data_IF_873130559050
#
_entry.id   IF_873130559050
#
_cell.length_a   1.000
_cell.length_b   1.000
_cell.length_c   1.000
_cell.angle_alpha   90.00
_cell.angle_beta   90.00
_cell.angle_gamma   90.00
#
_symmetry.space_group_name_H-M   'P 1'
#
loop_
_entity.id
_entity.type
_entity.pdbx_description
1 polymer ?
#
# COMPACT_ATOMS: atom_id res chain seq x y z
N UNK A 1 28.82 15.65 5.82
CA UNK A 1 28.16 14.91 4.55
C UNK A 1 26.75 14.83 5.41
N UNK A 2 25.66 15.30 4.05
CA UNK A 2 24.15 15.74 4.34
C UNK A 2 23.51 14.12 4.56
N UNK A 3 22.35 13.86 5.16
CA UNK A 3 21.93 12.37 5.41
C UNK A 3 21.30 12.21 3.66
N UNK A 4 20.51 12.87 3.24
CA UNK A 4 20.47 13.09 1.81
C UNK A 4 21.41 12.71 0.58
N UNK A 5 22.70 13.58 0.93
CA UNK A 5 23.68 13.00 -0.24
C UNK A 5 23.79 11.09 0.27
N UNK A 6 23.94 10.65 1.85
CA UNK A 6 24.20 9.10 1.93
C UNK A 6 23.06 8.64 0.70
N UNK A 7 21.57 8.96 0.96
CA UNK A 7 20.67 8.20 0.30
C UNK A 7 20.82 8.32 -1.30
N UNK A 8 21.46 9.60 -1.58
CA UNK A 8 21.80 9.81 -3.13
C UNK A 8 22.77 8.83 -3.58
N UNK A 9 23.81 8.66 -2.83
CA UNK A 9 25.16 7.59 -2.91
C UNK A 9 24.59 6.23 -2.79
N UNK A 10 23.73 5.85 -2.36
CA UNK A 10 22.75 4.35 -1.77
C UNK A 10 22.07 3.88 -3.17
N UNK A 11 21.16 5.03 -3.37
CA UNK A 11 20.36 4.51 -4.92
C UNK A 11 21.22 4.66 -5.80
N UNK A 12 22.47 5.70 -6.11
CA UNK A 12 23.02 5.58 -7.70
C UNK A 12 23.97 3.57 -7.41
N UNK A 13 24.52 3.62 -5.91
CA UNK A 13 25.44 2.13 -5.79
C UNK A 13 24.44 0.87 -6.19
N UNK A 14 22.97 1.15 -5.76
CA UNK A 14 22.54 0.38 -6.19
C UNK A 14 21.43 -0.23 -7.65
N UNK A 15 21.77 0.86 -8.68
CA UNK A 15 21.08 1.02 -9.58
C UNK A 15 22.08 0.72 -10.30
N UNK A 16 23.58 1.19 -10.01
CA UNK A 16 24.53 0.89 -10.82
C UNK A 16 25.18 -0.86 -10.56
N UNK A 17 24.95 -1.64 -9.41
CA UNK A 17 25.38 -3.12 -9.53
C UNK A 17 23.90 -4.07 -9.30
N UNK A 18 22.78 -3.11 -8.87
CA UNK A 18 21.73 -4.15 -9.55
C UNK A 18 20.62 -3.58 -10.23
N UNK A 19 20.89 -3.06 -11.44
CA UNK A 19 19.98 -2.31 -12.17
C UNK A 19 18.38 -3.28 -12.56
N UNK A 20 18.27 -4.12 -12.33
CA UNK A 20 16.65 -5.00 -12.22
C UNK A 20 16.08 -4.72 -11.05
N UNK A 21 16.84 -4.39 -10.20
CA UNK A 21 16.06 -4.03 -9.11
C UNK A 21 15.26 -2.84 -8.98
N UNK A 22 13.88 -2.94 -8.93
CA UNK A 22 13.05 -1.59 -8.89
C UNK A 22 12.68 -0.95 -7.68
N UNK A 23 13.26 0.19 -7.95
CA UNK A 23 13.85 0.88 -5.95
C UNK A 23 12.37 1.72 -5.78
N UNK A 24 11.40 0.82 -4.93
CA UNK A 24 10.50 1.89 -4.18
C UNK A 24 10.83 1.95 -2.74
N UNK A 25 11.17 3.34 -2.67
CA UNK A 25 11.89 4.25 -1.54
C UNK A 25 11.13 4.69 -0.90
N UNK A 26 11.59 5.08 0.43
CA UNK A 26 10.67 6.16 1.24
C UNK A 26 9.26 6.17 1.31
N UNK A 27 8.87 6.87 2.20
CA UNK A 27 7.17 7.73 2.15
C UNK A 27 7.33 9.33 2.25
N UNK A 28 5.74 9.91 1.78
CA UNK A 28 5.56 11.22 1.58
C UNK A 28 6.33 11.66 2.83
N UNK A 29 6.32 10.72 4.04
CA UNK A 29 6.83 11.20 5.19
C UNK A 29 8.16 11.72 5.73
N UNK A 30 8.74 10.67 4.85
CA UNK A 30 10.34 10.99 4.97
C UNK A 30 11.01 11.66 3.86
N UNK A 31 10.23 12.38 2.84
CA UNK A 31 10.61 13.13 1.96
C UNK A 31 10.65 14.31 2.64
N UNK A 32 9.50 14.40 3.37
CA UNK A 32 9.24 16.07 4.24
C UNK A 32 10.45 15.97 4.89
N UNK A 33 10.81 15.06 5.61
CA UNK A 33 11.71 15.33 6.31
C UNK A 33 13.21 15.31 5.92
N UNK A 34 13.30 14.95 4.81
CA UNK A 34 14.93 15.00 4.16
C UNK A 34 14.70 16.31 3.18
N UNK A 35 13.74 17.06 3.08
CA UNK A 35 13.39 18.06 2.52
C UNK A 35 13.51 19.66 3.76
N UNK A 36 13.07 19.69 4.79
CA UNK A 36 13.38 19.63 5.97
C UNK A 36 14.63 19.87 6.62
N UNK A 37 15.48 18.97 6.77
CA UNK A 37 17.04 18.78 7.28
C UNK A 37 17.72 19.45 6.30
N UNK A 38 17.53 18.90 4.76
CA UNK A 38 18.25 19.58 3.54
C UNK A 38 18.17 21.32 3.09
N UNK A 39 16.75 21.62 3.72
CA UNK A 39 16.78 23.49 2.97
C UNK A 39 16.24 23.19 1.63
N UNK A 40 15.58 22.08 1.37
CA UNK A 40 15.01 22.07 -0.20
C UNK A 40 13.66 21.89 -0.03
N UNK A 41 13.12 22.09 -1.19
CA UNK A 41 11.51 21.66 -1.09
C UNK A 41 11.61 20.12 -1.43
N UNK A 42 10.24 19.60 -1.26
CA UNK A 42 9.82 17.90 -1.52
C UNK A 42 10.23 17.75 -3.08
N UNK A 43 9.81 18.43 -3.64
CA UNK A 43 9.52 18.53 -5.52
C UNK A 43 11.49 18.43 -5.49
N UNK A 44 11.94 18.94 -5.41
CA UNK A 44 13.57 19.15 -5.28
C UNK A 44 14.16 17.83 -5.01
N UNK A 45 13.89 17.37 -3.77
CA UNK A 45 14.01 15.98 -3.21
C UNK A 45 13.67 14.63 -3.93
N UNK A 46 12.66 15.16 -4.40
CA UNK A 46 12.21 13.51 -5.53
C UNK A 46 13.04 13.91 -6.62
N UNK A 47 12.81 14.71 -6.57
CA UNK A 47 13.47 15.25 -8.44
C UNK A 47 15.31 14.43 -8.42
N UNK A 48 15.77 14.56 -7.48
CA UNK A 48 17.16 14.21 -7.26
C UNK A 48 17.08 12.78 -6.76
N UNK A 49 16.22 12.41 -6.10
CA UNK A 49 16.40 10.94 -5.92
C UNK A 49 16.05 9.94 -6.84
N UNK A 50 14.86 10.51 -7.73
CA UNK A 50 14.60 9.82 -9.38
C UNK A 50 15.82 9.83 -10.08
N UNK A 51 16.55 10.71 -10.39
CA UNK A 51 17.73 11.19 -10.87
C UNK A 51 18.64 10.05 -10.49
N UNK A 52 18.97 9.83 -9.24
CA UNK A 52 19.59 9.05 -8.33
C UNK A 52 19.50 7.19 -8.73
N UNK A 53 18.07 7.46 -9.30
CA UNK A 53 17.28 5.35 -9.49
C UNK A 53 16.65 5.18 -9.07
N UNK A 54 15.23 6.19 -8.49
CA UNK A 54 14.09 6.05 -7.44
C UNK A 54 13.20 5.62 -8.18
N UNK A 55 12.73 5.03 -8.36
CA UNK A 55 11.73 4.44 -8.93
C UNK A 55 10.03 4.80 -8.89
N UNK A 56 10.08 4.34 -7.37
CA UNK A 56 8.46 4.46 -6.71
C UNK A 56 8.77 5.22 -5.49
N UNK A 57 7.47 5.51 -5.32
CA UNK A 57 7.25 6.48 -3.83
C UNK A 57 6.26 5.51 -3.13
N UNK A 58 5.86 4.93 -2.11
CA UNK A 58 5.27 4.39 -1.61
C UNK A 58 4.24 5.11 -0.56
N UNK A 59 3.13 4.39 -0.87
CA UNK A 59 2.03 5.51 0.46
C UNK A 59 1.69 5.51 1.61
N UNK A 60 3.24 4.97 2.32
CA UNK A 60 3.16 5.03 3.45
C UNK A 60 2.90 6.62 4.28
N UNK A 61 2.82 6.43 5.70
CA UNK A 61 1.84 7.56 5.99
C UNK A 61 0.72 8.17 5.90
N UNK A 62 0.18 7.71 5.30
CA UNK A 62 -1.47 8.23 4.41
C UNK A 62 -1.73 7.90 6.22
N UNK A 63 -1.98 6.74 6.77
CA UNK A 63 -3.06 6.35 7.90
C UNK A 63 -4.44 6.39 7.52
N UNK A 64 -4.69 7.87 7.72
CA UNK A 64 -6.18 8.11 7.68
C UNK A 64 -6.39 9.68 7.51
N UNK A 65 -6.44 9.87 5.87
CA UNK A 65 -6.33 11.74 5.79
C UNK A 65 -7.36 12.25 5.81
N UNK A 66 -7.93 12.12 7.26
CA UNK A 66 -8.92 13.32 7.64
C UNK A 66 -8.45 13.81 9.30
N UNK A 67 -7.86 15.36 8.87
CA UNK A 67 -7.62 15.86 10.34
C UNK A 67 -7.75 15.57 11.31
N UNK A 68 -8.99 15.54 11.70
CA UNK A 68 -9.67 15.31 13.17
C UNK A 68 -9.25 14.09 13.59
N UNK A 69 -9.05 12.79 12.79
CA UNK A 69 -8.79 11.75 12.88
C UNK A 69 -7.12 11.38 13.21
N UNK A 70 -6.51 11.91 12.27
CA UNK A 70 -4.98 12.38 11.95
C UNK A 70 -4.15 12.63 13.27
N UNK A 71 -4.74 13.96 13.99
CA UNK A 71 -4.01 14.36 14.89
C UNK A 71 -4.11 13.46 16.09
N UNK A 72 -5.25 12.82 16.11
CA UNK A 72 -5.21 11.89 17.42
C UNK A 72 -4.25 10.91 17.32
N UNK A 73 -4.36 9.90 16.26
CA UNK A 73 -3.97 8.65 16.09
C UNK A 73 -1.96 8.93 15.34
N UNK A 74 -1.81 10.17 14.59
CA UNK A 74 -0.90 10.26 14.00
C UNK A 74 -0.24 11.52 13.81
N UNK A 75 -0.06 12.46 15.01
CA UNK A 75 -0.24 14.43 15.31
C UNK A 75 1.51 14.97 14.38
N UNK A 76 2.25 13.39 14.25
CA UNK A 76 3.80 13.92 14.07
C UNK A 76 3.81 13.30 12.85
N UNK A 77 2.87 13.08 11.84
CA UNK A 77 3.08 12.45 10.38
C UNK A 77 2.23 13.99 9.92
N UNK A 78 2.43 15.18 9.93
CA UNK A 78 1.76 16.63 9.47
C UNK A 78 0.66 16.17 9.05
N UNK A 79 0.01 17.37 7.93
CA UNK A 79 -1.52 17.10 7.66
C UNK A 79 -1.82 16.51 6.52
N UNK A 80 -2.92 16.09 5.73
CA UNK A 80 -3.56 15.11 5.17
C UNK A 80 -3.00 15.99 3.79
N UNK A 81 -2.99 17.47 3.56
CA UNK A 81 -2.18 17.86 2.34
C UNK A 81 -0.82 18.37 2.28
N UNK A 82 0.10 18.07 2.70
CA UNK A 82 0.92 17.61 2.86
C UNK A 82 1.44 16.28 2.35
N UNK A 83 0.58 15.17 2.67
CA UNK A 83 0.75 13.46 1.67
C UNK A 83 0.52 13.82 0.45
N UNK A 84 -0.98 14.25 0.43
CA UNK A 84 -1.42 14.42 -1.04
C UNK A 84 -0.35 15.41 -2.15
N UNK A 85 -0.33 16.23 -1.31
CA UNK A 85 0.77 17.01 -2.58
C UNK A 85 2.42 16.64 -2.51
N UNK A 86 2.94 15.79 -1.94
CA UNK A 86 3.90 14.96 -2.11
C UNK A 86 4.05 13.94 -3.02
N UNK A 87 3.03 12.83 -2.88
CA UNK A 87 2.28 11.85 -3.84
C UNK A 87 1.91 12.17 -5.49
N UNK A 88 1.25 13.70 -4.97
CA UNK A 88 1.30 14.07 -6.65
C UNK A 88 2.25 14.92 -7.20
N UNK A 89 3.48 15.58 -6.56
CA UNK A 89 4.78 16.08 -7.34
C UNK A 89 5.27 14.31 -7.76
N UNK A 90 5.48 13.50 -6.54
CA UNK A 90 6.02 12.27 -7.54
C UNK A 90 5.34 11.55 -8.71
N UNK A 91 4.46 12.04 -8.34
CA UNK A 91 3.39 11.05 -9.66
C UNK A 91 3.32 11.87 -10.97
N UNK A 92 3.89 13.75 -10.96
CA UNK A 92 4.57 14.69 -11.97
C UNK A 92 5.77 14.37 -12.56
N UNK A 93 6.55 13.86 -11.69
CA UNK A 93 8.05 13.31 -11.79
C UNK A 93 8.32 11.73 -12.33
N UNK A 94 7.00 11.12 -12.83
CA UNK A 94 6.52 10.10 -13.46
C UNK A 94 7.25 8.42 -12.47
N UNK A 95 7.04 8.84 -11.13
CA UNK A 95 7.30 7.69 -10.22
C UNK A 95 6.42 6.86 -10.55
N UNK A 96 6.40 5.59 -10.19
CA UNK A 96 5.34 4.51 -9.71
C UNK A 96 4.96 4.73 -8.47
N UNK A 97 3.26 5.08 -7.66
CA UNK A 97 2.99 5.16 -6.50
C UNK A 97 1.74 4.02 -6.02
N UNK A 98 1.90 4.03 -4.85
CA UNK A 98 0.43 3.51 -4.26
C UNK A 98 -0.41 4.42 -3.23
N UNK A 99 -1.75 4.40 -2.93
CA UNK A 99 -2.32 4.91 -1.56
C UNK A 99 -2.56 3.87 -0.85
N UNK A 100 -2.42 4.15 0.06
CA UNK A 100 -3.03 3.08 1.26
C UNK A 100 -3.88 3.88 2.44
N UNK A 101 -4.17 2.64 3.28
CA UNK A 101 -5.59 3.40 4.15
C UNK A 101 -5.04 2.68 5.80
N UNK A 102 -4.97 3.10 7.02
CA UNK A 102 -4.96 2.73 8.26
C UNK A 102 -5.99 2.90 8.48
N UNK A 103 -7.22 2.13 9.18
CA UNK A 103 -8.14 1.78 9.78
C UNK A 103 -8.58 1.36 10.39
N UNK A 104 -9.89 1.21 11.73
CA UNK A 104 -10.09 0.15 12.88
C UNK A 104 -9.47 1.70 14.29
N UNK A 105 -9.43 2.77 13.86
CA UNK A 105 -8.91 3.77 15.24
C UNK A 105 -10.28 4.52 16.07
N UNK A 106 -11.17 3.95 15.58
CA UNK A 106 -12.68 4.10 15.79
C UNK A 106 -13.12 5.15 15.31
N UNK A 107 -12.73 5.43 14.28
CA UNK A 107 -13.35 6.57 13.11
C UNK A 107 -14.84 5.86 12.54
N UNK A 108 -15.55 6.98 12.16
CA UNK A 108 -16.42 6.96 11.73
C UNK A 108 -16.69 6.42 10.02
N UNK A 109 -17.33 5.61 9.69
CA UNK A 109 -17.68 5.51 8.07
C UNK A 109 -17.32 6.55 7.45
N UNK A 110 -17.80 7.62 7.26
CA UNK A 110 -17.91 8.80 7.06
C UNK A 110 -16.19 9.38 6.58
N UNK A 111 -15.41 8.79 7.32
CA UNK A 111 -14.45 9.04 7.82
C UNK A 111 -13.20 8.57 6.95
N UNK A 112 -13.64 6.99 6.96
CA UNK A 112 -13.39 6.39 6.02
C UNK A 112 -14.04 6.54 4.45
N UNK A 113 -14.91 7.37 4.32
CA UNK A 113 -15.58 7.80 2.73
C UNK A 113 -14.70 8.80 2.08
N UNK A 114 -14.03 9.83 3.24
CA UNK A 114 -13.47 10.81 3.49
C UNK A 114 -12.32 10.66 2.91
N UNK A 115 -11.45 9.72 3.20
CA UNK A 115 -10.09 9.29 3.11
C UNK A 115 -10.42 8.86 1.38
N UNK A 116 -11.21 8.31 1.03
CA UNK A 116 -11.20 7.51 0.06
C UNK A 116 -11.73 8.52 -1.43
N UNK A 117 -12.20 9.60 -0.97
CA UNK A 117 -12.37 11.00 -1.74
C UNK A 117 -11.42 11.45 -1.90
N UNK A 118 -10.69 12.11 -0.90
CA UNK A 118 -9.34 12.68 -0.86
C UNK A 118 -8.20 11.94 -2.13
N UNK A 119 -8.42 10.09 -2.43
CA UNK A 119 -7.37 9.88 -3.42
C UNK A 119 -7.81 10.07 -4.38
N UNK A 120 -9.49 9.68 -4.32
CA UNK A 120 -10.50 9.48 -5.69
C UNK A 120 -9.72 10.54 -6.70
N UNK A 121 -9.84 12.13 -5.61
CA UNK A 121 -9.86 13.38 -6.17
C UNK A 121 -8.23 13.96 -6.67
N UNK A 122 -7.24 12.89 -6.01
CA UNK A 122 -6.08 13.26 -6.48
C UNK A 122 -5.48 12.13 -7.60
N UNK A 123 -5.79 10.78 -7.45
CA UNK A 123 -6.24 10.26 -8.92
C UNK A 123 -6.86 11.19 -10.19
N UNK A 124 -7.90 11.53 -10.22
CA UNK A 124 -8.55 11.99 -11.22
C UNK A 124 -7.44 13.33 -11.84
N UNK A 125 -7.44 13.91 -10.60
CA UNK A 125 -6.42 14.75 -10.87
C UNK A 125 -5.09 14.62 -11.70
N UNK A 126 -4.56 13.72 -11.22
CA UNK A 126 -3.01 13.13 -11.58
C UNK A 126 -2.91 12.08 -13.10
N UNK A 127 -4.20 11.74 -13.18
CA UNK A 127 -4.38 10.91 -14.46
C UNK A 127 -4.25 12.00 -15.91
N UNK A 128 -5.45 13.46 -15.28
CA UNK A 128 -5.87 14.43 -15.85
C UNK A 128 -4.24 14.64 -16.66
N UNK A 129 -3.49 15.45 -15.48
CA UNK A 129 -2.45 15.92 -15.94
C UNK A 129 -0.98 15.58 -16.17
N UNK A 130 -0.94 14.10 -15.44
CA UNK A 130 0.22 13.53 -16.10
C UNK A 130 0.37 12.15 -16.58
N UNK A 131 -0.73 11.89 -16.78
CA UNK A 131 -0.92 10.45 -17.69
C UNK A 131 -0.47 9.35 -16.30
N UNK A 132 -0.30 9.50 -15.23
CA UNK A 132 -0.11 8.94 -14.21
C UNK A 132 -0.41 9.27 -12.97
N UNK A 133 -0.56 8.25 -11.94
CA UNK A 133 -2.11 8.43 -10.95
C UNK A 133 -1.11 6.92 -10.25
N UNK A 134 -1.92 6.88 -9.17
CA UNK A 134 -1.68 5.18 -7.54
C UNK A 134 -2.09 4.46 -8.93
N UNK A 135 -0.85 3.23 -8.94
CA UNK A 135 -1.07 1.74 -9.66
C UNK A 135 -2.12 0.87 -8.47
N UNK A 136 -1.72 1.04 -7.45
CA UNK A 136 -2.53 0.20 -6.66
C UNK A 136 -3.56 1.08 -5.39
N UNK A 137 -4.60 0.97 -4.32
CA UNK A 137 -4.38 0.67 -3.02
C UNK A 137 -4.17 -0.41 -2.02
N UNK A 138 -4.00 0.27 -1.16
CA UNK A 138 -3.76 -0.82 -0.01
C UNK A 138 -4.68 -0.84 1.28
N UNK A 139 -5.27 -1.32 2.03
CA UNK A 139 -5.85 -1.19 2.89
C UNK A 139 -5.92 -1.96 4.27
N UNK A 140 -5.25 -1.39 5.56
CA UNK A 140 -4.73 -2.32 6.18
C UNK A 140 -5.34 -1.82 7.50
N UNK A 141 -6.03 -2.89 8.41
CA UNK A 141 -6.73 -2.63 9.86
C UNK A 141 -5.51 -2.37 10.91
N UNK A 142 -5.51 -1.44 11.49
CA UNK A 142 -4.75 -1.06 12.90
C UNK A 142 -3.94 -2.66 13.93
N UNK A 143 -3.23 -2.77 14.07
CA UNK A 143 -2.72 -3.73 14.69
C UNK A 143 -2.25 -3.24 16.00
N UNK A 144 -3.23 -3.55 17.33
CA UNK A 144 -3.11 -2.90 18.53
C UNK A 144 -2.32 -3.71 19.76
N UNK A 145 -1.80 -4.91 19.42
CA UNK A 145 -1.39 -5.73 20.16
C UNK A 145 0.06 -5.02 20.85
N UNK A 146 0.60 -4.28 20.70
CA UNK A 146 1.99 -4.03 21.11
C UNK A 146 2.06 -2.33 20.58
N UNK A 147 1.24 -1.83 20.04
CA UNK A 147 1.94 -0.27 20.10
C UNK A 147 1.15 0.53 20.96
N UNK A 148 1.76 1.60 20.87
CA UNK A 148 1.50 2.73 21.97
C UNK A 148 0.11 2.96 21.86
N UNK A 149 -0.81 3.50 20.74
CA UNK A 149 -2.43 3.58 20.49
C UNK A 149 -3.09 2.51 21.17
N UNK A 150 -2.84 1.19 20.97
CA UNK A 150 -3.29 0.20 21.43
C UNK A 150 -2.86 -0.08 23.01
N UNK A 151 -2.21 0.41 23.46
CA UNK A 151 -1.88 0.12 24.83
C UNK A 151 -2.56 1.19 25.50
N UNK A 152 -2.51 2.65 25.14
CA UNK A 152 -3.46 4.15 25.53
C UNK A 152 -4.57 3.29 25.49
N UNK A 153 -5.47 2.27 24.81
CA UNK A 153 -6.99 1.87 24.80
C UNK A 153 -6.80 0.68 24.43
N UNK A 154 -6.34 -0.03 25.68
CA UNK A 154 -6.38 -1.39 26.35
C UNK A 154 -7.48 -1.38 27.53
N UNK A 155 -8.11 -0.58 27.99
CA UNK A 155 -9.29 -0.70 28.80
C UNK A 155 -10.86 -0.76 27.89
N UNK A 156 -11.67 -0.52 28.26
CA UNK A 156 -13.30 -0.73 28.11
C UNK A 156 -13.05 -0.57 26.41
N UNK A 157 -12.40 -0.22 25.48
CA UNK A 157 -12.69 0.34 24.42
C UNK A 157 -12.32 -1.03 23.07
N UNK A 158 -11.86 -1.70 23.61
CA UNK A 158 -11.22 -3.16 22.99
C UNK A 158 -12.65 -3.50 21.87
N UNK A 159 -13.80 -3.10 22.26
CA UNK A 159 -14.88 -3.80 21.14
C UNK A 159 -15.00 -2.83 20.06
N UNK A 160 -14.62 -1.31 20.31
CA UNK A 160 -14.79 -0.01 19.28
C UNK A 160 -13.67 -0.16 18.32
N UNK A 161 -12.38 -0.43 19.15
CA UNK A 161 -11.07 -0.37 18.10
C UNK A 161 -10.53 -1.51 17.08
N UNK A 162 -9.82 -1.78 16.37
CA UNK A 162 -9.24 -2.80 15.60
C UNK A 162 -10.48 -2.46 14.43
N UNK A 163 -10.28 -3.75 13.33
CA UNK A 163 -10.98 -4.26 12.74
C UNK A 163 -10.94 -5.18 12.04
N UNK A 164 -12.09 -6.27 12.43
CA UNK A 164 -12.39 -8.06 12.14
C UNK A 164 -12.30 -8.05 10.74
N UNK A 165 -12.15 -9.33 10.76
CA UNK A 165 -12.48 -9.85 8.66
C UNK A 165 -13.61 -9.34 7.81
N UNK A 166 -15.09 -8.91 8.52
CA UNK A 166 -16.04 -8.74 8.00
C UNK A 166 -15.79 -7.34 7.96
N UNK A 167 -15.01 -6.31 8.83
CA UNK A 167 -15.05 -5.10 8.52
C UNK A 167 -14.38 -4.94 7.74
N UNK A 168 -13.08 -5.63 7.28
CA UNK A 168 -11.82 -5.57 6.63
C UNK A 168 -12.29 -5.90 4.87
N UNK A 169 -12.97 -6.49 4.80
CA UNK A 169 -13.66 -7.41 3.97
C UNK A 169 -14.45 -6.33 3.17
N UNK A 170 -15.75 -5.72 4.17
CA UNK A 170 -16.60 -4.75 3.79
C UNK A 170 -15.01 -3.63 3.22
N UNK A 171 -14.43 -3.15 4.07
CA UNK A 171 -13.78 -1.57 3.34
C UNK A 171 -12.78 -1.82 1.86
N UNK A 172 -12.48 -3.28 1.91
CA UNK A 172 -11.81 -3.63 0.71
C UNK A 172 -12.82 -3.47 -0.57
N UNK A 173 -14.29 -3.81 -0.27
CA UNK A 173 -15.45 -4.00 -1.24
C UNK A 173 -16.24 -2.62 -1.68
N UNK A 174 -16.05 -1.99 -0.40
CA UNK A 174 -16.39 -0.44 -0.78
C UNK A 174 -15.21 0.74 -1.28
N UNK A 175 -13.82 -0.25 -1.00
CA UNK A 175 -12.65 0.66 -1.76
C UNK A 175 -12.58 0.39 -3.41
N UNK A 176 -12.92 -0.79 -3.59
CA UNK A 176 -13.22 -1.00 -5.24
C UNK A 176 -14.18 -0.28 -5.76
N UNK A 177 -15.73 -0.10 -5.08
CA UNK A 177 -16.63 0.35 -5.85
C UNK A 177 -15.99 1.94 -5.63
N UNK A 178 -15.58 2.74 -4.84
CA UNK A 178 -15.08 3.65 -4.51
C UNK A 178 -14.22 4.34 -5.35
N UNK A 179 -13.22 3.58 -5.61
CA UNK A 179 -11.71 4.26 -5.99
C UNK A 179 -11.96 3.20 -7.75
N UNK A 180 -12.67 3.80 -8.46
CA UNK A 180 -13.33 3.31 -9.85
C UNK A 180 -12.02 3.63 -10.91
N UNK A 181 -10.97 4.71 -10.63
CA UNK A 181 -10.29 4.76 -11.47
C UNK A 181 -8.57 4.82 -10.68
N UNK A 182 -8.59 3.74 -9.75
CA UNK A 182 -7.33 3.05 -9.16
C UNK A 182 -7.65 1.67 -9.59
N UNK A 183 -6.60 1.24 -10.48
CA UNK A 183 -6.56 -0.11 -11.11
C UNK A 183 -6.57 -1.22 -10.29
N UNK A 184 -5.86 -1.24 -9.29
CA UNK A 184 -5.83 -2.49 -8.50
C UNK A 184 -5.91 -2.04 -7.26
N UNK A 185 -6.02 -3.24 -6.88
CA UNK A 185 -6.57 -3.11 -4.93
C UNK A 185 -5.72 -4.69 -4.09
N UNK A 186 -5.02 -4.30 -3.58
CA UNK A 186 -4.41 -5.45 -3.14
C UNK A 186 -4.76 -5.97 -1.39
N UNK A 187 -4.91 -6.92 -1.63
CA UNK A 187 -5.39 -7.67 -0.48
C UNK A 187 -4.09 -7.68 0.32
N UNK A 188 -4.23 -7.09 1.95
CA UNK A 188 -3.50 -7.03 3.05
C UNK A 188 -3.06 -8.56 3.82
N UNK A 189 -2.84 -9.90 3.36
CA UNK A 189 -1.90 -10.92 3.96
C UNK A 189 -1.23 -10.58 5.42
N UNK A 190 -0.31 -9.66 5.17
CA UNK A 190 0.52 -9.33 6.98
C UNK A 190 -1.06 -9.06 7.62
N UNK A 191 -1.48 -8.27 7.84
CA UNK A 191 -2.24 -8.17 8.59
C UNK A 191 -3.64 -8.91 9.05
N UNK A 192 -4.09 -9.34 7.93
CA UNK A 192 -5.23 -10.19 8.04
C UNK A 192 -5.02 -11.57 7.67
N UNK A 193 -4.16 -12.50 7.52
CA UNK A 193 -3.37 -13.89 7.18
C UNK A 193 -4.31 -13.73 5.45
N UNK A 194 -3.95 -14.79 4.85
CA UNK A 194 -3.48 -15.14 3.72
C UNK A 194 -5.43 -15.83 3.59
N UNK A 195 -6.13 -16.68 4.53
CA UNK A 195 -7.52 -16.98 4.31
C UNK A 195 -8.15 -15.64 4.20
N UNK A 196 -7.94 -14.62 4.86
CA UNK A 196 -8.85 -13.31 4.56
C UNK A 196 -8.40 -12.65 3.52
N UNK A 197 -7.26 -12.77 2.79
CA UNK A 197 -6.47 -12.55 1.88
C UNK A 197 -7.48 -13.06 0.55
N UNK A 198 -7.71 -14.16 1.03
CA UNK A 198 -8.28 -15.28 -0.08
C UNK A 198 -9.87 -14.44 -0.34
N UNK A 199 -10.49 -14.46 0.49
CA UNK A 199 -11.95 -13.90 0.64
C UNK A 199 -12.06 -12.49 -0.02
N UNK A 200 -10.72 -11.72 0.24
CA UNK A 200 -10.87 -10.59 -0.09
C UNK A 200 -10.84 -10.32 -1.91
N UNK A 201 -9.78 -11.14 -2.36
CA UNK A 201 -9.83 -11.16 -4.04
C UNK A 201 -11.16 -11.87 -4.08
N UNK A 202 -12.09 -12.44 -3.63
CA UNK A 202 -13.62 -12.59 -3.82
C UNK A 202 -14.47 -11.30 -3.50
N UNK A 203 -14.45 -10.35 -2.98
CA UNK A 203 -14.78 -9.04 -2.25
C UNK A 203 -14.29 -7.56 -2.99
N UNK A 204 -13.41 -7.55 -3.94
CA UNK A 204 -13.30 -6.78 -4.57
C UNK A 204 -11.62 -6.44 -4.94
N UNK A 205 -10.85 -7.16 -4.30
CA UNK A 205 -9.32 -7.42 -4.21
C UNK A 205 -9.33 -7.97 -5.44
N UNK A 206 -8.19 -7.31 -6.73
CA UNK A 206 -7.36 -8.45 -7.41
C UNK A 206 -6.04 -8.55 -7.57
N UNK A 207 -5.13 -8.07 -6.48
CA UNK A 207 -4.09 -8.33 -6.26
C UNK A 207 -4.02 -9.26 -4.59
N UNK A 208 -3.29 -10.10 -4.85
CA UNK A 208 -2.77 -11.01 -3.64
C UNK A 208 -1.98 -10.24 -2.73
N UNK A 209 -1.26 -9.58 -3.02
CA UNK A 209 0.06 -8.75 -2.41
C UNK A 209 1.06 -9.05 -2.87
N UNK A 210 2.34 -9.17 -2.32
CA UNK A 210 3.69 -9.69 -2.92
C UNK A 210 4.26 -10.31 -2.24
N UNK A 211 5.21 -11.04 -2.72
CA UNK A 211 5.84 -11.64 -1.59
C UNK A 211 6.94 -11.13 -0.83
N UNK A 212 6.86 -11.57 0.35
CA UNK A 212 8.00 -10.53 1.54
C UNK A 212 8.92 -11.25 2.32
N UNK A 213 10.29 -11.25 1.71
CA UNK A 213 11.54 -12.07 2.50
C UNK A 213 11.72 -11.64 3.64
N UNK A 214 11.09 -10.19 4.54
CA UNK A 214 11.24 -9.75 5.76
C UNK A 214 9.96 -8.61 5.53
N UNK A 215 9.30 -8.86 6.58
CA UNK A 215 8.24 -7.57 7.22
C UNK A 215 8.60 -7.53 8.51
N UNK A 216 8.72 -6.37 8.97
CA UNK A 216 8.97 -5.52 9.84
C UNK A 216 8.13 -4.34 11.10
N UNK A 217 7.25 -4.00 9.94
CA UNK A 217 6.92 -2.74 10.37
C UNK A 217 5.28 -3.64 10.76
N UNK A 218 4.34 -4.19 10.55
CA UNK A 218 3.65 -4.86 10.78
C UNK A 218 3.49 -5.88 12.08
N UNK A 219 4.85 -6.71 11.67
CA UNK A 219 5.23 -7.62 12.66
C UNK A 219 5.50 -7.18 14.01
N UNK A 220 6.53 -5.48 14.45
CA UNK A 220 6.72 -4.79 15.40
C UNK A 220 5.24 -4.54 16.03
N UNK A 221 3.99 -4.80 15.58
CA UNK A 221 2.74 -4.01 16.32
C UNK A 221 2.17 -5.34 16.18
N UNK A 222 2.93 -6.77 16.40
CA UNK A 222 2.17 -8.34 16.95
C UNK A 222 2.00 -9.12 16.22
N UNK A 223 1.77 -8.80 14.45
CA UNK A 223 1.72 -9.91 13.72
C UNK A 223 2.86 -10.72 13.28
N UNK A 224 1.98 -12.29 13.22
CA UNK A 224 3.26 -13.44 13.42
C UNK A 224 3.86 -13.88 11.99
N UNK A 225 2.82 -13.29 11.13
CA UNK A 225 3.40 -13.91 9.85
C UNK A 225 4.11 -12.77 8.94
N UNK A 226 5.05 -13.42 8.62
CA UNK A 226 6.39 -12.15 8.57
C UNK A 226 6.89 -12.47 6.95
N UNK A 227 6.68 -13.34 6.39
CA UNK A 227 6.57 -13.65 4.95
C UNK A 227 5.41 -14.80 4.08
N UNK A 228 5.21 -14.10 2.92
CA UNK A 228 4.87 -15.15 1.90
C UNK A 228 5.53 -15.79 0.96
N UNK A 229 5.74 -16.66 0.15
CA UNK A 229 6.52 -17.52 -0.58
C UNK A 229 5.35 -17.31 -2.02
N UNK A 230 6.08 -17.34 -3.16
CA UNK A 230 5.60 -17.32 -4.35
C UNK A 230 4.05 -18.56 -4.80
N UNK A 231 4.34 -19.36 -4.41
CA UNK A 231 3.59 -20.46 -3.99
C UNK A 231 2.32 -20.51 -3.15
N UNK A 232 2.49 -19.86 -2.22
CA UNK A 232 1.43 -19.60 -1.39
C UNK A 232 0.32 -18.52 -1.76
N UNK A 233 0.82 -17.78 -2.58
CA UNK A 233 0.08 -16.53 -3.08
C UNK A 233 -0.79 -17.03 -4.41
N UNK A 234 0.23 -17.44 -4.94
CA UNK A 234 -0.39 -18.96 -6.20
C UNK A 234 -1.57 -19.82 -5.84
N UNK A 235 -1.64 -20.50 -4.25
CA UNK A 235 -2.25 -21.19 -4.18
C UNK A 235 -3.70 -20.56 -3.06
N UNK A 236 -3.27 -19.48 -3.02
CA UNK A 236 -4.29 -18.42 -2.01
C UNK A 236 -5.71 -18.00 -3.37
N UNK A 237 -4.65 -17.91 -4.61
CA UNK A 237 -5.82 -16.82 -5.52
C UNK A 237 -6.11 -18.21 -6.17
N UNK A 238 -5.99 -19.40 -6.51
CA UNK A 238 -6.81 -20.47 -7.23
C UNK A 238 -7.51 -20.92 -6.21
N UNK A 239 -7.50 -20.93 -4.69
CA UNK A 239 -8.88 -21.16 -4.59
C UNK A 239 -9.80 -20.49 -4.12
N UNK A 240 -9.30 -19.17 -4.18
CA UNK A 240 -10.50 -17.98 -4.52
C UNK A 240 -11.27 -18.07 -5.93
N UNK A 241 -10.34 -19.20 -6.38
CA UNK A 241 -11.12 -19.58 -7.82
C UNK A 241 -10.69 -18.90 -9.65
N UNK A 242 -9.67 -17.96 -8.88
CA UNK A 242 -8.35 -17.28 -9.83
C UNK A 242 -7.49 -18.01 -10.84
N UNK A 243 -7.08 -17.38 -11.82
CA UNK A 243 -5.93 -17.72 -12.37
C UNK A 243 -4.86 -16.71 -11.97
N UNK A 244 -3.81 -17.12 -11.02
CA UNK A 244 -2.73 -16.52 -10.36
C UNK A 244 -1.30 -15.96 -11.74
N UNK A 245 -1.36 -14.44 -11.97
CA UNK A 245 -0.52 -13.38 -12.75
C UNK A 245 0.50 -13.37 -11.81
N UNK A 246 1.61 -13.19 -11.85
CA UNK A 246 2.93 -12.92 -11.62
C UNK A 246 2.93 -11.31 -11.97
N UNK A 247 3.80 -10.54 -11.50
CA UNK A 247 3.70 -9.02 -11.54
C UNK A 247 4.86 -8.44 -11.09
N UNK A 248 5.14 -7.42 -11.66
CA UNK A 248 6.84 -6.28 -10.76
C UNK A 248 5.65 -5.39 -10.58
N UNK A 249 6.51 -4.38 -9.92
CA UNK A 249 5.76 -3.33 -9.03
C UNK A 249 5.14 -2.26 -9.69
N UNK A 250 5.09 -2.42 -11.71
CA UNK A 250 4.49 -1.53 -12.12
C UNK A 250 3.83 -1.86 -12.91
N UNK A 251 3.59 -3.40 -12.01
CA UNK A 251 1.93 -4.12 -12.72
C UNK A 251 1.90 -4.79 -13.78
N UNK A 252 3.44 -4.86 -14.59
CA UNK A 252 3.41 -5.66 -15.81
C UNK A 252 3.58 -6.58 -15.53
N UNK A 253 2.94 -7.59 -16.13
CA UNK A 253 2.67 -9.17 -16.13
C UNK A 253 3.86 -9.63 -16.69
N UNK A 254 4.45 -10.90 -15.54
CA UNK A 254 5.55 -11.23 -15.64
C UNK A 254 5.52 -12.71 -16.13
N UNK A 255 6.12 -13.71 -16.78
CA UNK A 255 5.94 -15.24 -16.74
C UNK A 255 5.69 -15.32 -15.51
N UNK A 256 4.48 -16.52 -15.66
CA UNK A 256 4.18 -17.06 -14.09
C UNK A 256 4.34 -18.66 -14.23
N UNK A 257 5.35 -18.90 -13.51
CA UNK A 257 5.38 -20.66 -13.32
C UNK A 257 4.17 -21.52 -12.12
N UNK A 258 3.39 -22.23 -12.71
CA UNK A 258 2.34 -22.42 -11.46
C UNK A 258 2.97 -23.73 -11.58
N UNK A 259 3.00 -24.49 -10.37
CA UNK A 259 3.39 -25.73 -9.88
C UNK A 259 2.46 -26.87 -10.37
N UNK A 260 3.15 -27.98 -10.99
CA UNK A 260 2.06 -29.08 -11.59
C UNK A 260 0.61 -29.63 -10.75
N UNK A 261 1.34 -29.92 -9.05
CA UNK A 261 0.02 -29.66 -8.23
C UNK A 261 -0.79 -28.90 -8.21
N UNK A 262 -0.47 -27.78 -8.56
CA UNK A 262 -1.59 -26.70 -8.26
C UNK A 262 -2.18 -26.49 -9.55
N UNK A 263 -1.45 -26.80 -10.66
CA UNK A 263 -2.55 -26.57 -12.21
C UNK A 263 -3.60 -27.62 -11.69
N UNK A 264 -3.73 -28.72 -11.56
CA UNK A 264 -4.77 -29.40 -11.09
C UNK A 264 -5.86 -28.67 -10.36
N UNK A 265 -5.66 -27.71 -9.38
CA UNK A 265 -6.65 -26.82 -9.00
C UNK A 265 -7.39 -25.55 -9.20
N UNK A 266 -6.37 -25.36 -10.09
CA UNK A 266 -7.25 -24.38 -11.29
C UNK A 266 -8.62 -24.64 -11.47
N UNK A 267 -9.13 -23.28 -11.57
CA UNK A 267 -10.72 -23.43 -11.78
C UNK A 267 -11.01 -23.86 -13.53
N UNK A 268 -11.88 -24.19 -13.78
CA UNK A 268 -12.30 -24.70 -15.01
C UNK A 268 -12.88 -23.21 -15.45
N UNK A 269 -12.31 -22.75 -16.80
CA UNK A 269 -13.14 -21.59 -17.33
C UNK A 269 -14.45 -22.05 -17.91
N UNK A 270 -14.88 -20.73 -16.95
CA UNK A 270 -16.25 -20.34 -16.98
C UNK A 270 -16.46 -19.85 -18.37
N UNK A 271 -17.50 -21.10 -19.19
CA UNK A 271 -17.93 -20.46 -20.33
C UNK A 271 -18.75 -18.82 -20.50
N UNK A 272 -17.83 -18.24 -21.40
CA UNK A 272 -18.81 -16.85 -21.77
C UNK A 272 -20.42 -17.33 -22.21
N UNK A 273 -21.30 -16.98 -21.57
CA UNK A 273 -22.69 -17.17 -22.30
C UNK A 273 -22.84 -15.56 -23.06
N UNK A 274 -22.57 -16.04 -24.47
CA UNK A 274 -22.83 -15.11 -25.71
C UNK A 274 -24.20 -14.25 -25.28
#
# INVERSE_FOLDING_TARGET
MCIRDRYLELLEFLQVNHPTIHLDCFSPIEIEGIAEISGLSTLEVLTRLSQAGMHGLPGGGAEMLVDSVRKDISPKKGLPENWLRIMKEAQSLGLTTSATNVFGFGETIENRVEHLAKIRDLQDESIGSFDNGFTSFIAWPVQLETNTFGKRNSGSNKYTLGAGPTEYLRHVAVSRLFLDSVEHIQASWPTMGVEIAQMALLGGADDAGSTMMEENVVSASGTSKISASERELQNTIIRAGFTPQKRDSDYNELLTEIPEDLLRELPSPVPIQN
#
